data_IF_638169822088
#
_entry.id   IF_638169822088
#
_cell.length_a   1.000
_cell.length_b   1.000
_cell.length_c   1.000
_cell.angle_alpha   90.00
_cell.angle_beta   90.00
_cell.angle_gamma   90.00
#
_symmetry.space_group_name_H-M   'P 1'
#
loop_
_entity.id
_entity.type
_entity.pdbx_description
1 polymer ?
#
# COMPACT_ATOMS: atom_id res chain seq x y z
N UNK A 1 -16.35 -22.33 9.91
CA UNK A 1 -15.96 -21.99 8.37
C UNK A 1 -15.22 -23.39 7.82
N UNK A 2 -15.25 -23.74 7.10
CA UNK A 2 -14.19 -25.15 6.57
C UNK A 2 -12.88 -25.07 5.49
N UNK A 3 -12.33 -25.55 5.69
CA UNK A 3 -11.05 -25.20 5.40
C UNK A 3 -10.37 -25.05 3.92
N UNK A 4 -11.40 -25.54 3.11
CA UNK A 4 -11.69 -24.54 1.33
C UNK A 4 -12.33 -23.64 1.47
N UNK A 5 -12.99 -23.68 2.34
CA UNK A 5 -13.61 -21.50 1.98
C UNK A 5 -12.64 -20.70 2.47
N UNK A 6 -11.99 -20.89 3.69
CA UNK A 6 -10.26 -20.22 4.03
C UNK A 6 -9.04 -19.93 2.48
N UNK A 7 -9.16 -20.77 2.31
CA UNK A 7 -7.93 -21.31 0.98
C UNK A 7 -8.80 -20.27 -0.15
N UNK A 8 -10.26 -20.58 -0.17
CA UNK A 8 -10.78 -19.70 -1.55
C UNK A 8 -10.46 -18.27 -1.22
N UNK A 9 -11.16 -17.33 -0.01
CA UNK A 9 -10.71 -16.50 0.63
C UNK A 9 -9.60 -15.75 0.52
N UNK A 10 -8.27 -16.30 0.71
CA UNK A 10 -7.09 -16.46 0.71
C UNK A 10 -6.61 -16.45 -0.89
N UNK A 11 -6.92 -16.78 -1.83
CA UNK A 11 -6.71 -16.83 -2.85
C UNK A 11 -7.36 -15.75 -4.19
N UNK A 12 -9.07 -15.70 -2.99
CA UNK A 12 -9.01 -14.64 -3.79
C UNK A 12 -9.43 -13.11 -3.44
N UNK A 13 -8.24 -13.15 -2.23
CA UNK A 13 -7.86 -11.84 -1.66
C UNK A 13 -6.72 -11.39 -2.97
N UNK A 14 -6.54 -10.63 -3.44
CA UNK A 14 -5.58 -9.66 -3.84
C UNK A 14 -5.32 -8.23 -4.45
N UNK A 15 -4.28 -7.05 -5.27
CA UNK A 15 -4.36 -5.93 -5.31
C UNK A 15 -5.05 -5.48 -6.45
N UNK A 16 -6.19 -4.89 -5.69
CA UNK A 16 -7.01 -4.12 -6.34
C UNK A 16 -6.73 -3.10 -7.24
N UNK A 17 -6.34 -2.62 -8.55
CA UNK A 17 -5.88 -1.38 -8.84
C UNK A 17 -6.84 -0.25 -9.71
N UNK A 18 -8.37 -0.64 -9.34
CA UNK A 18 -8.99 -0.01 -10.41
C UNK A 18 -10.52 -0.33 -9.39
N UNK A 19 -10.74 1.25 -8.51
CA UNK A 19 -12.32 0.86 -8.01
C UNK A 19 -13.40 1.84 -8.43
N UNK A 20 -14.47 1.62 -8.06
CA UNK A 20 -15.71 1.80 -8.25
C UNK A 20 -15.74 3.30 -7.34
N UNK A 21 -16.28 4.43 -7.31
CA UNK A 21 -16.52 5.56 -6.31
C UNK A 21 -17.48 5.46 -5.14
N UNK A 22 -18.56 4.28 -5.19
CA UNK A 22 -19.17 3.49 -4.26
C UNK A 22 -18.81 3.94 -3.17
N UNK A 23 -19.17 4.03 -2.25
CA UNK A 23 -18.76 4.40 -0.25
C UNK A 23 -18.78 3.01 0.38
N UNK A 24 -17.65 2.75 1.02
CA UNK A 24 -18.21 1.32 1.90
C UNK A 24 -18.62 2.12 2.97
N UNK A 25 -19.45 1.85 3.77
CA UNK A 25 -20.79 1.96 4.68
C UNK A 25 -19.50 1.93 5.94
N UNK A 26 -20.00 2.54 6.91
CA UNK A 26 -19.64 3.01 8.64
C UNK A 26 -19.18 1.66 9.00
N UNK A 27 -20.41 0.88 9.04
CA UNK A 27 -20.93 -0.20 10.21
C UNK A 27 -19.76 -1.09 9.00
N UNK A 28 -19.76 -1.52 7.94
CA UNK A 28 -18.83 -2.29 7.40
C UNK A 28 -17.21 -2.46 7.55
N UNK A 29 -16.81 -1.05 7.36
CA UNK A 29 -15.56 -0.73 7.91
C UNK A 29 -15.42 -0.80 9.08
N UNK A 30 -16.28 -0.41 10.23
CA UNK A 30 -16.13 -1.18 11.63
C UNK A 30 -15.68 -2.19 11.86
N UNK A 31 -16.71 -3.52 10.86
CA UNK A 31 -16.86 -4.63 11.32
C UNK A 31 -15.12 -5.05 10.98
N UNK A 32 -14.64 -4.68 9.75
CA UNK A 32 -13.39 -4.91 9.10
C UNK A 32 -12.47 -4.62 10.31
N UNK A 33 -12.32 -3.42 10.83
CA UNK A 33 -11.79 -2.92 11.92
C UNK A 33 -11.67 -4.04 13.35
N UNK A 34 -12.83 -4.42 13.13
CA UNK A 34 -12.97 -5.34 14.25
C UNK A 34 -12.33 -6.47 14.74
N UNK A 35 -12.34 -7.30 13.08
CA UNK A 35 -11.87 -8.30 13.22
C UNK A 35 -10.34 -7.88 12.99
N UNK A 36 -10.14 -7.28 12.12
CA UNK A 36 -8.42 -6.69 12.32
C UNK A 36 -7.57 -6.51 13.86
N UNK A 37 -8.53 -6.47 14.61
CA UNK A 37 -8.07 -6.69 16.01
C UNK A 37 -8.06 -7.48 16.76
N UNK A 38 -8.55 -8.36 16.54
CA UNK A 38 -7.86 -10.10 16.64
C UNK A 38 -6.56 -10.63 16.21
N UNK A 39 -6.12 -9.85 15.35
CA UNK A 39 -4.74 -10.26 15.09
C UNK A 39 -3.77 -10.43 16.39
N UNK A 40 -2.82 -11.40 16.37
CA UNK A 40 -1.90 -11.15 17.92
C UNK A 40 -0.90 -10.12 17.43
N UNK A 41 -0.25 -9.63 18.40
CA UNK A 41 0.77 -8.84 18.47
C UNK A 41 1.66 -9.43 19.77
N UNK A 42 3.39 -9.16 19.84
CA UNK A 42 4.18 -9.37 20.09
C UNK A 42 3.26 -8.78 22.14
N UNK A 43 3.66 -9.83 22.91
CA UNK A 43 3.00 -9.63 24.23
C UNK A 43 1.52 -8.94 25.11
N UNK A 44 0.90 -9.11 23.30
CA UNK A 44 -0.17 -7.90 23.26
C UNK A 44 0.03 -6.82 23.30
N UNK A 45 0.73 -6.22 22.85
CA UNK A 45 1.27 -4.65 23.26
C UNK A 45 0.07 -3.63 21.99
N UNK A 46 0.46 -4.77 20.80
CA UNK A 46 -0.79 -3.96 19.52
C UNK A 46 0.30 -2.10 19.10
N UNK A 47 1.65 -2.45 18.91
CA UNK A 47 2.16 -1.35 18.78
C UNK A 47 2.18 -0.25 17.24
N UNK A 48 0.68 -0.26 16.68
CA UNK A 48 0.36 -0.05 15.64
C UNK A 48 -0.77 0.67 15.81
N UNK A 49 -0.84 1.82 14.76
CA UNK A 49 -2.19 3.01 14.94
C UNK A 49 -2.49 2.59 13.45
N UNK A 50 -4.00 2.55 13.48
CA UNK A 50 -4.69 2.78 11.57
C UNK A 50 -5.49 3.95 11.91
N UNK A 51 -4.90 4.53 10.71
CA UNK A 51 -5.79 5.91 10.30
C UNK A 51 -6.50 5.85 8.71
N UNK A 52 -8.22 6.26 8.84
CA UNK A 52 -8.81 6.29 7.52
C UNK A 52 -9.30 7.35 7.33
N UNK A 53 -8.97 7.25 5.90
CA UNK A 53 -9.89 8.80 5.24
C UNK A 53 -11.23 8.12 4.13
N UNK A 54 -11.86 9.00 4.30
CA UNK A 54 -13.36 8.71 3.45
C UNK A 54 -13.54 10.11 2.72
N UNK A 55 -14.69 10.59 1.99
CA UNK A 55 -15.27 11.23 1.33
C UNK A 55 -14.13 12.50 0.92
N UNK A 56 -14.23 13.66 1.16
CA UNK A 56 -13.18 15.09 0.90
C UNK A 56 -12.02 15.15 1.51
N UNK A 57 -11.90 14.19 2.60
CA UNK A 57 -10.59 13.84 3.20
C UNK A 57 -9.60 12.84 2.08
N UNK A 58 -10.18 12.00 1.85
CA UNK A 58 -9.61 10.72 1.30
C UNK A 58 -9.21 11.49 -0.24
N UNK A 59 -10.27 12.66 -1.03
CA UNK A 59 -9.90 13.66 -1.93
C UNK A 59 -8.47 14.58 -1.88
N UNK A 60 -8.41 15.19 -0.55
CA UNK A 60 -7.46 15.82 -0.39
C UNK A 60 -6.43 15.26 -0.20
N UNK A 61 -6.49 13.78 0.44
CA UNK A 61 -5.12 13.43 0.67
C UNK A 61 -4.34 13.07 -0.98
N UNK A 62 -5.52 12.49 -1.63
CA UNK A 62 -4.98 11.95 -2.68
C UNK A 62 -4.39 13.56 -3.59
N UNK A 63 -4.92 14.49 -3.83
CA UNK A 63 -4.47 15.57 -4.39
C UNK A 63 -2.97 15.95 -3.73
N UNK A 64 -2.95 15.62 -2.67
CA UNK A 64 -1.80 16.28 -2.08
C UNK A 64 -0.18 15.07 -2.16
N UNK A 65 -1.00 13.98 -2.06
CA UNK A 65 0.08 12.51 -2.66
C UNK A 65 0.53 12.19 -3.98
N UNK A 66 -0.52 13.08 -5.00
CA UNK A 66 -0.18 12.87 -6.52
C UNK A 66 0.98 14.06 -6.65
N UNK A 67 0.23 15.51 -6.05
CA UNK A 67 0.95 16.60 -6.29
C UNK A 67 3.03 16.63 -5.92
N UNK A 68 2.76 15.02 -4.76
CA UNK A 68 3.80 14.92 -4.18
C UNK A 68 5.12 14.51 -4.86
N UNK A 69 3.96 13.25 -5.67
CA UNK A 69 4.54 12.35 -6.74
C UNK A 69 5.04 13.19 -8.01
N UNK A 70 4.35 13.97 -8.39
CA UNK A 70 4.35 14.74 -10.17
C UNK A 70 5.78 15.65 -9.92
N UNK A 71 6.02 16.46 -8.57
CA UNK A 71 7.23 17.04 -7.97
C UNK A 71 8.40 15.93 -8.18
N UNK A 72 7.94 14.73 -8.31
CA UNK A 72 9.69 13.80 -7.82
C UNK A 72 9.63 13.37 -9.16
N UNK A 73 8.96 13.01 -10.50
CA UNK A 73 8.88 13.36 -11.69
C UNK A 73 10.55 13.43 -12.63
N UNK A 74 10.47 14.75 -12.65
CA UNK A 74 12.26 15.48 -13.21
C UNK A 74 13.41 14.60 -12.66
N UNK A 75 13.12 14.14 -10.88
CA UNK A 75 14.30 13.28 -10.43
C UNK A 75 14.04 12.22 -11.41
N UNK A 76 13.09 11.58 -11.47
CA UNK A 76 13.37 10.11 -11.95
C UNK A 76 13.70 9.98 -13.07
N UNK A 77 13.28 11.47 -14.28
CA UNK A 77 14.03 11.28 -15.57
C UNK A 77 15.27 11.83 -15.58
N UNK A 78 15.91 12.04 -14.36
CA UNK A 78 16.85 12.49 -14.52
C UNK A 78 17.80 13.88 -14.98
N UNK A 79 16.65 14.64 -14.94
CA UNK A 79 16.90 15.92 -15.42
C UNK A 79 18.07 17.04 -14.55
N UNK A 80 18.40 17.37 -15.40
CA UNK A 80 19.76 18.30 -14.60
C UNK A 80 19.10 19.42 -13.69
N UNK A 81 19.56 19.64 -12.35
CA UNK A 81 19.62 20.43 -11.29
C UNK A 81 18.39 19.55 -10.77
N UNK A 82 17.72 18.76 -11.31
CA UNK A 82 16.01 18.06 -10.62
C UNK A 82 16.26 18.27 -9.15
N UNK A 83 17.33 17.22 -8.57
CA UNK A 83 17.02 16.74 -6.89
C UNK A 83 17.24 18.42 -6.35
N UNK A 84 18.55 19.27 -7.18
CA UNK A 84 18.26 20.58 -5.86
C UNK A 84 16.87 21.19 -5.99
N UNK A 85 15.93 21.51 -7.22
CA UNK A 85 15.07 22.06 -6.88
C UNK A 85 14.00 21.49 -6.15
N UNK A 86 13.82 20.02 -5.85
CA UNK A 86 13.36 19.13 -5.13
C UNK A 86 13.36 19.55 -3.57
N UNK A 87 14.56 19.48 -3.64
CA UNK A 87 15.21 19.95 -2.05
C UNK A 87 14.78 21.55 -1.94
N UNK A 88 15.32 22.37 -2.41
CA UNK A 88 14.70 23.51 -2.54
C UNK A 88 13.38 24.01 -2.10
N UNK A 89 12.31 23.36 -2.74
CA UNK A 89 11.02 23.20 -2.94
C UNK A 89 10.83 22.69 -1.44
N UNK A 90 11.16 21.95 -0.63
CA UNK A 90 10.79 21.09 0.40
C UNK A 90 10.14 20.29 0.39
N UNK A 91 9.73 19.61 -1.28
CA UNK A 91 9.31 18.33 -1.50
C UNK A 91 10.04 17.09 -1.45
N UNK A 92 11.20 17.04 -0.85
CA UNK A 92 12.13 15.79 -0.72
C UNK A 92 11.21 15.01 -0.20
N UNK A 93 11.12 14.07 -0.41
CA UNK A 93 10.62 12.44 0.26
C UNK A 93 11.04 12.75 2.10
N UNK A 94 10.18 12.72 2.64
CA UNK A 94 10.16 12.79 4.43
C UNK A 94 9.19 11.48 5.19
N UNK A 95 9.35 10.65 4.31
CA UNK A 95 8.44 9.45 5.46
C UNK A 95 9.84 9.04 6.10
N UNK A 96 8.80 8.08 7.42
CA UNK A 96 9.44 7.84 8.46
C UNK A 96 10.23 6.70 8.02
N UNK A 97 10.13 6.03 7.46
CA UNK A 97 10.91 4.96 6.57
C UNK A 97 11.69 4.77 5.65
N UNK A 98 12.58 4.11 4.84
CA UNK A 98 12.98 4.02 3.81
C UNK A 98 12.01 3.10 3.11
N UNK A 99 11.23 3.76 2.04
CA UNK A 99 10.76 2.98 0.69
C UNK A 99 11.19 2.82 -0.57
N UNK A 100 12.51 3.49 -0.98
CA UNK A 100 12.87 3.43 -2.21
C UNK A 100 14.78 2.64 -1.64
N UNK A 101 14.65 2.00 -1.30
CA UNK A 101 15.77 1.00 -0.86
C UNK A 101 16.03 0.20 -2.27
N UNK A 102 17.28 0.63 -2.77
CA UNK A 102 17.32 -0.80 -4.11
C UNK A 102 17.24 -2.10 -3.26
N UNK A 103 16.43 -2.69 -4.11
CA UNK A 103 16.17 -4.53 -3.23
C UNK A 103 17.60 -5.16 -3.24
N UNK A 104 17.43 -5.78 -2.49
CA UNK A 104 18.52 -6.96 -2.63
C UNK A 104 18.99 -7.97 -3.64
N UNK A 105 19.60 -8.41 -4.11
CA UNK A 105 20.31 -8.84 -5.42
C UNK A 105 19.81 -10.06 -5.76
N UNK A 106 19.37 -10.56 -4.78
CA UNK A 106 18.37 -12.06 -4.96
C UNK A 106 17.50 -12.00 -5.19
N UNK A 107 16.27 -10.62 -4.47
CA UNK A 107 15.17 -10.25 -4.66
C UNK A 107 14.79 -9.14 -5.71
N UNK A 108 15.54 -8.33 -6.16
CA UNK A 108 15.48 -7.59 -7.64
C UNK A 108 14.72 -8.99 -9.10
N UNK A 109 15.14 -9.57 -9.27
CA UNK A 109 14.86 -10.23 -10.26
C UNK A 109 13.28 -10.72 -10.32
N UNK A 110 12.70 -11.40 -8.32
CA UNK A 110 11.59 -11.39 -8.55
C UNK A 110 10.59 -9.75 -8.52
N UNK A 111 10.99 -8.90 -8.29
CA UNK A 111 10.06 -7.66 -8.15
C UNK A 111 9.99 -7.13 -9.73
N UNK A 112 11.50 -7.40 -10.34
CA UNK A 112 11.25 -7.15 -12.01
C UNK A 112 10.74 -7.74 -13.34
N UNK A 113 10.33 -9.34 -12.30
CA UNK A 113 9.28 -9.96 -12.97
C UNK A 113 7.96 -9.79 -13.12
N UNK A 114 7.58 -9.48 -11.77
CA UNK A 114 6.24 -9.27 -11.17
C UNK A 114 5.62 -7.86 -12.03
N UNK A 115 6.69 -6.92 -11.94
CA UNK A 115 6.08 -5.35 -12.48
C UNK A 115 5.94 -5.27 -13.95
N UNK A 116 7.22 -6.26 -14.87
CA UNK A 116 6.93 -6.35 -15.75
C UNK A 116 5.88 -6.92 -16.54
N UNK A 117 5.30 -8.19 -15.95
CA UNK A 117 4.10 -9.02 -16.26
C UNK A 117 2.90 -7.83 -16.04
N UNK A 118 2.75 -7.22 -14.83
CA UNK A 118 1.79 -6.40 -14.77
C UNK A 118 1.46 -5.19 -15.53
N UNK A 119 2.65 -4.47 -16.54
CA UNK A 119 2.88 -3.40 -17.40
C UNK A 119 2.52 -4.19 -18.82
N UNK A 120 3.03 -5.43 -18.86
CA UNK A 120 2.48 -6.08 -20.01
C UNK A 120 0.82 -6.16 -19.94
N UNK A 121 0.61 -6.79 -19.05
CA UNK A 121 -1.05 -6.82 -18.68
C UNK A 121 -1.70 -5.78 -19.08
N UNK A 122 -1.10 -4.43 -18.86
CA UNK A 122 -1.81 -3.43 -19.02
C UNK A 122 -1.35 -2.72 -20.57
N UNK A 123 -0.75 -3.63 -21.41
CA UNK A 123 -0.64 -3.06 -22.56
C UNK A 123 0.66 -1.91 -22.57
N UNK A 124 1.13 -1.84 -21.59
CA UNK A 124 1.99 -0.60 -21.77
C UNK A 124 3.86 -1.25 -22.06
N UNK A 125 4.30 -0.33 -22.52
CA UNK A 125 5.29 -1.03 -23.42
C UNK A 125 6.97 -0.46 -22.42
N UNK A 126 7.95 -1.29 -22.41
CA UNK A 126 8.81 -1.19 -21.61
C UNK A 126 9.65 0.39 -21.51
N UNK A 127 9.48 0.66 -23.13
CA UNK A 127 9.89 1.84 -22.95
C UNK A 127 9.26 3.10 -23.07
N UNK A 128 8.01 3.11 -22.94
CA UNK A 128 6.53 3.78 -22.83
C UNK A 128 6.76 4.77 -21.48
N UNK A 129 7.51 5.86 -21.47
CA UNK A 129 7.45 6.34 -19.74
C UNK A 129 6.50 6.86 -19.47
N UNK A 130 5.80 7.67 -20.55
CA UNK A 130 4.70 8.65 -20.45
C UNK A 130 3.45 7.73 -19.75
N UNK A 131 3.12 6.26 -20.35
CA UNK A 131 2.54 5.88 -19.74
C UNK A 131 2.91 4.58 -18.71
N UNK A 132 4.12 4.88 -18.06
CA UNK A 132 4.69 3.98 -16.77
C UNK A 132 4.38 5.37 -15.96
N UNK A 133 4.88 6.50 -15.83
CA UNK A 133 4.74 7.73 -14.91
C UNK A 133 2.84 7.42 -14.70
N UNK A 134 2.34 7.69 -15.41
CA UNK A 134 1.02 7.84 -15.17
C UNK A 134 0.15 6.30 -14.27
N UNK A 135 0.66 4.84 -14.61
CA UNK A 135 0.67 3.89 -14.33
C UNK A 135 1.00 3.74 -12.79
N UNK A 136 2.53 4.65 -12.52
CA UNK A 136 3.02 4.50 -11.20
C UNK A 136 1.94 5.70 -10.56
N UNK A 137 1.91 7.05 -11.27
CA UNK A 137 0.86 7.70 -10.51
C UNK A 137 -0.57 7.34 -9.80
N UNK A 138 -0.95 6.60 -10.34
CA UNK A 138 -2.04 6.18 -9.59
C UNK A 138 -2.19 5.24 -8.65
N UNK A 139 -0.91 4.81 -7.99
CA UNK A 139 -0.85 4.41 -6.73
C UNK A 139 -0.81 5.57 -5.64
N UNK A 140 -1.23 7.00 -6.32
CA UNK A 140 -0.81 7.94 -5.50
C UNK A 140 -2.01 8.46 -5.31
N UNK A 141 -2.99 8.06 -6.43
CA UNK A 141 -4.49 8.06 -6.78
C UNK A 141 -5.35 7.28 -5.75
N UNK A 142 -4.22 6.24 -5.05
CA UNK A 142 -5.20 5.23 -4.50
C UNK A 142 -5.82 4.61 -5.25
N UNK A 143 -5.48 4.40 -6.55
CA UNK A 143 -6.50 3.83 -7.28
C UNK A 143 -7.97 4.62 -7.71
N UNK A 144 -8.01 5.76 -7.17
CA UNK A 144 -9.73 5.83 -7.69
C UNK A 144 -10.37 5.22 -5.96
N UNK A 145 -10.20 4.49 -4.89
CA UNK A 145 -10.72 3.87 -3.71
C UNK A 145 -11.15 5.08 -2.52
N UNK A 146 -12.69 4.64 -2.64
CA UNK A 146 -13.34 5.70 -1.60
C UNK A 146 -12.74 5.43 -0.32
N UNK A 147 -11.79 4.87 0.21
CA UNK A 147 -11.36 4.79 1.34
C UNK A 147 -9.75 4.27 1.68
N UNK A 148 -8.72 5.82 1.79
CA UNK A 148 -7.54 5.49 2.24
C UNK A 148 -7.07 5.00 3.30
N UNK A 149 -6.50 4.12 3.92
CA UNK A 149 -6.34 3.84 5.18
C UNK A 149 -4.52 3.99 5.06
N UNK A 150 -3.93 3.98 6.32
CA UNK A 150 -2.48 4.20 6.90
C UNK A 150 -2.75 3.58 7.69
N UNK A 151 -0.98 3.39 8.19
CA UNK A 151 -0.12 2.49 9.15
C UNK A 151 0.47 2.53 9.48
N UNK A 152 0.77 3.42 11.00
CA UNK A 152 1.19 3.98 11.73
C UNK A 152 1.81 2.93 12.79
N UNK A 153 3.27 2.65 13.08
CA UNK A 153 4.03 1.72 14.08
C UNK A 153 5.09 2.44 15.10
N UNK A 154 4.82 1.57 16.10
CA UNK A 154 6.02 2.29 17.27
C UNK A 154 7.47 1.94 16.78
N UNK A 155 8.44 3.46 16.45
CA UNK A 155 9.63 3.40 15.72
C UNK A 155 10.69 2.76 16.94
N UNK A 156 10.67 2.84 18.06
CA UNK A 156 11.59 2.02 19.30
C UNK A 156 10.85 0.29 19.44
N UNK A 157 10.22 -0.04 18.63
CA UNK A 157 9.84 -1.56 18.74
C UNK A 157 10.23 -2.10 17.54
N UNK A 158 11.23 -1.79 16.39
CA UNK A 158 11.40 -2.47 15.38
C UNK A 158 12.57 -3.80 16.12
N UNK A 159 11.85 -4.84 15.08
CA UNK A 159 11.43 -5.29 14.20
C UNK A 159 9.73 -5.72 14.21
N UNK A 160 9.48 -5.76 15.74
CA UNK A 160 8.42 -6.51 15.75
C UNK A 160 7.18 -6.03 15.84
N UNK A 161 7.49 -4.38 16.07
CA UNK A 161 6.00 -3.53 15.75
C UNK A 161 5.44 -3.89 13.84
N UNK A 162 6.57 -3.80 12.83
CA UNK A 162 6.24 -4.46 11.89
C UNK A 162 5.92 -5.39 11.33
N UNK A 163 6.16 -6.93 12.20
CA UNK A 163 5.21 -7.81 11.87
C UNK A 163 4.17 -7.84 12.43
N UNK A 164 3.70 -7.63 13.73
CA UNK A 164 2.29 -7.30 14.42
C UNK A 164 1.38 -6.60 13.28
N UNK A 165 1.75 -5.17 12.83
CA UNK A 165 1.16 -4.27 12.00
C UNK A 165 1.19 -5.22 10.34
N UNK A 166 2.31 -6.49 9.88
CA UNK A 166 1.72 -6.97 8.93
C UNK A 166 0.52 -8.24 9.38
N UNK A 167 0.80 -8.68 10.55
CA UNK A 167 -0.19 -9.41 10.98
C UNK A 167 -1.79 -8.91 10.77
N UNK A 168 -1.92 -7.34 11.40
CA UNK A 168 -3.01 -6.81 11.35
C UNK A 168 -3.63 -6.79 10.43
N UNK A 169 -2.55 -6.00 9.28
CA UNK A 169 -3.40 -6.35 7.76
C UNK A 169 -3.83 -7.22 6.74
N UNK A 170 -2.94 -8.20 6.82
CA UNK A 170 -4.00 -9.25 6.41
C UNK A 170 -5.37 -9.89 6.92
N UNK A 171 -5.32 -9.61 8.04
CA UNK A 171 -6.66 -10.18 9.14
C UNK A 171 -7.74 -8.95 8.33
N UNK A 172 -6.93 -8.06 8.61
CA UNK A 172 -7.70 -6.39 7.55
C UNK A 172 -8.40 -6.68 6.19
N UNK A 173 -7.26 -7.30 5.14
CA UNK A 173 -7.46 -7.66 4.23
C UNK A 173 -8.14 -8.79 3.50
N UNK A 174 -8.63 -9.92 4.51
CA UNK A 174 -9.36 -10.79 4.45
C UNK A 174 -10.53 -10.40 4.95
N UNK A 175 -10.70 -10.28 5.94
CA UNK A 175 -11.82 -9.09 6.70
C UNK A 175 -12.88 -8.23 5.33
N UNK A 176 -12.08 -7.96 5.04
CA UNK A 176 -12.67 -6.63 3.74
C UNK A 176 -13.49 -7.66 2.84
N UNK A 177 -12.37 -8.72 2.36
CA UNK A 177 -12.62 -9.29 0.65
C UNK A 177 -13.82 -10.41 1.54
N UNK A 178 -13.92 -10.72 2.40
CA UNK A 178 -15.32 -11.65 2.93
C UNK A 178 -16.26 -10.96 2.95
N UNK A 179 -16.57 -9.56 2.60
CA UNK A 179 -17.44 -8.25 3.25
C UNK A 179 -17.22 -7.90 1.27
N UNK A 180 -17.05 -8.27 -0.02
CA UNK A 180 -17.11 -7.88 -0.79
C UNK A 180 -16.27 -6.93 -0.63
N UNK A 181 -15.53 -5.88 0.34
CA UNK A 181 -14.51 -5.12 -0.05
C UNK A 181 -13.20 -5.07 -0.59
N UNK A 182 -12.49 -5.06 -1.46
CA UNK A 182 -11.34 -5.09 -2.42
C UNK A 182 -10.31 -4.48 -1.43
N UNK A 183 -9.12 -4.84 -1.80
CA UNK A 183 -7.92 -4.22 -1.14
C UNK A 183 -6.74 -4.04 -1.53
N UNK A 184 -5.77 -2.85 -1.61
CA UNK A 184 -4.39 -3.05 -2.40
C UNK A 184 -3.63 -1.71 -1.29
N UNK A 185 -2.50 -2.64 -0.75
CA UNK A 185 -1.48 -2.12 0.32
C UNK A 185 -0.89 -1.46 -0.91
N UNK A 186 -0.43 -0.18 -0.12
CA UNK A 186 0.22 0.95 -0.92
C UNK A 186 0.87 1.74 -0.12
N UNK A 187 2.68 0.79 -0.27
CA UNK A 187 3.62 1.32 0.28
C UNK A 187 4.14 2.47 0.00
N UNK A 188 4.13 2.97 -1.23
CA UNK A 188 4.21 4.36 -1.96
C UNK A 188 3.55 5.49 -0.94
N UNK A 189 2.39 5.13 -0.49
CA UNK A 189 2.03 6.84 0.62
C UNK A 189 2.92 6.93 1.79
N UNK A 190 3.82 5.97 2.05
CA UNK A 190 4.50 6.13 3.27
C UNK A 190 6.10 6.99 2.23
N UNK A 191 6.09 7.25 1.54
CA UNK A 191 7.06 7.86 1.35
C UNK A 191 7.05 9.62 1.56
N UNK A 192 5.61 10.01 1.64
CA UNK A 192 5.74 11.27 2.36
C UNK A 192 5.10 11.71 3.05
N UNK A 193 5.52 11.77 4.60
CA UNK A 193 4.67 12.37 6.06
C UNK A 193 3.88 13.12 5.63
N UNK A 194 4.38 14.49 5.17
CA UNK A 194 3.26 16.02 4.78
C UNK A 194 1.75 15.15 4.67
N UNK A 195 1.69 14.81 3.34
CA UNK A 195 0.35 14.52 3.42
C UNK A 195 -0.95 13.84 4.57
N UNK A 196 -0.08 12.95 4.84
CA UNK A 196 -0.95 12.46 5.68
C UNK A 196 -0.83 13.96 7.21
N UNK A 197 0.20 14.06 7.25
CA UNK A 197 0.26 15.03 9.07
C UNK A 197 -0.65 16.32 8.70
N UNK A 198 -1.32 16.44 7.37
CA UNK A 198 -1.85 17.89 7.20
C UNK A 198 -3.51 17.28 7.39
N UNK A 199 -3.67 15.84 7.05
CA UNK A 199 -5.32 15.56 7.69
C UNK A 199 -5.36 15.12 8.81
N UNK A 200 -4.35 14.19 9.68
CA UNK A 200 -4.44 13.44 11.22
C UNK A 200 -3.40 13.60 11.68
N UNK A 201 -3.59 13.51 13.23
CA UNK A 201 -2.56 13.70 14.41
C UNK A 201 -2.23 12.45 14.45
N UNK A 202 -0.87 12.21 14.71
CA UNK A 202 -0.01 10.86 15.38
C UNK A 202 0.71 11.18 16.55
N UNK A 203 1.03 10.43 17.18
CA UNK A 203 1.92 9.98 18.33
C UNK A 203 3.40 10.47 17.65
N UNK A 204 4.64 11.26 18.41
CA UNK A 204 5.72 11.68 17.46
C UNK A 204 6.45 10.29 17.52
N UNK A 205 6.61 9.29 18.42
CA UNK A 205 6.94 8.19 18.62
C UNK A 205 6.31 6.93 17.28
N UNK A 206 5.52 7.16 16.51
CA UNK A 206 4.95 6.70 15.65
C UNK A 206 5.53 6.72 14.49
N UNK A 207 5.64 6.22 13.70
CA UNK A 207 6.08 6.24 12.28
C UNK A 207 5.29 5.26 11.28
N UNK A 208 4.72 5.77 9.94
CA UNK A 208 4.10 5.81 8.73
C UNK A 208 4.77 4.40 8.15
N UNK A 209 4.16 3.59 8.23
CA UNK A 209 4.84 2.14 7.97
C UNK A 209 4.48 1.99 6.41
N UNK A 210 3.50 2.15 5.58
CA UNK A 210 2.37 2.07 4.43
C UNK A 210 1.00 2.73 4.83
N UNK A 211 0.74 2.62 3.39
CA UNK A 211 -1.08 3.00 3.19
C UNK A 211 -1.47 2.02 2.75
N UNK A 212 -2.82 1.96 2.14
CA UNK A 212 -3.73 0.71 1.77
C UNK A 212 -4.96 1.60 1.14
N UNK A 213 -5.31 0.80 -0.17
CA UNK A 213 -6.99 1.40 -0.45
C UNK A 213 -7.85 0.70 -0.05
N UNK A 214 -9.15 0.26 0.25
CA UNK A 214 -10.39 -0.32 0.23
C UNK A 214 -11.75 0.32 -0.46
N UNK A 215 -12.11 -0.56 -1.56
CA UNK A 215 -13.39 0.04 -1.93
C UNK A 215 -14.01 -1.05 -2.77
N UNK A 216 -14.89 -1.05 -3.67
CA UNK A 216 -15.08 -2.09 -4.61
C UNK A 216 -14.74 -1.95 -5.91
N UNK A 217 -14.10 -3.18 -6.55
CA UNK A 217 -13.79 -2.99 -7.67
C UNK A 217 -14.15 -2.79 -8.77
N UNK A 218 -13.71 -1.86 -9.46
CA UNK A 218 -14.22 -1.61 -11.25
C UNK A 218 -13.75 -3.00 -11.91
N UNK A 219 -14.33 -2.59 -13.11
CA UNK A 219 -14.46 -3.75 -14.11
C UNK A 219 -12.98 -3.39 -14.89
N UNK A 220 -12.22 -2.11 -14.58
CA UNK A 220 -10.76 -2.26 -14.99
C UNK A 220 -9.95 -3.25 -15.15
N UNK A 221 -9.26 -3.51 -16.41
CA UNK A 221 -8.82 -5.06 -16.87
C UNK A 221 -7.51 -4.83 -16.23
N UNK A 222 -7.19 -4.08 -15.39
CA UNK A 222 -5.95 -4.51 -14.30
C UNK A 222 -6.28 -5.13 -13.53
N UNK A 223 -7.44 -5.22 -12.60
CA UNK A 223 -7.96 -5.75 -11.81
C UNK A 223 -7.75 -7.52 -11.92
N UNK A 224 -7.86 -7.83 -13.39
CA UNK A 224 -7.79 -9.16 -13.72
C UNK A 224 -6.33 -9.81 -13.69
N UNK A 225 -5.37 -8.82 -13.03
CA UNK A 225 -3.88 -9.30 -13.08
C UNK A 225 -3.26 -9.95 -11.83
N UNK A 226 -3.35 -11.15 -11.19
CA UNK A 226 -3.21 -11.78 -10.49
C UNK A 226 -1.32 -12.40 -10.54
N UNK A 227 -0.89 -11.78 -9.17
CA UNK A 227 0.67 -12.25 -9.17
C UNK A 227 0.61 -13.53 -8.70
N UNK A 228 1.71 -14.09 -9.52
CA UNK A 228 2.17 -15.43 -9.31
C UNK A 228 2.77 -15.69 -7.86
N UNK A 229 2.24 -16.92 -6.90
CA UNK A 229 2.23 -17.26 -5.86
C UNK A 229 3.07 -18.15 -5.67
N UNK A 230 4.76 -18.21 -5.17
CA UNK A 230 5.83 -18.68 -5.02
C UNK A 230 5.61 -19.90 -3.48
N UNK A 231 6.14 -20.79 -3.65
CA UNK A 231 5.88 -21.90 -2.39
C UNK A 231 6.71 -21.02 -0.97
N UNK A 232 6.35 -21.19 0.23
CA UNK A 232 7.45 -20.84 0.93
C UNK A 232 8.43 -21.81 0.97
N UNK A 233 9.42 -21.10 1.36
CA UNK A 233 10.48 -21.63 1.51
C UNK A 233 10.96 -22.27 2.99
N UNK A 234 10.93 -23.48 2.87
CA UNK A 234 11.29 -24.18 4.66
C UNK A 234 13.09 -23.91 4.80
N UNK A 235 13.54 -23.76 5.94
CA UNK A 235 14.73 -24.02 6.02
C UNK A 235 15.08 -25.68 6.59
N UNK A 236 16.14 -25.95 5.48
CA UNK A 236 16.49 -27.74 5.78
C UNK A 236 16.76 -27.87 7.02
N UNK A 237 16.65 -28.76 7.83
CA UNK A 237 16.88 -29.47 9.21
C UNK A 237 18.79 -29.70 8.84
N UNK A 238 19.28 -29.53 10.21
CA UNK A 238 20.99 -29.78 9.83
C UNK A 238 20.72 -31.71 9.83
N UNK A 239 21.73 -32.45 9.31
CA UNK A 239 22.17 -33.72 9.53
C UNK A 239 23.04 -33.95 10.60
#
# INVERSE_FOLDING_TARGET
MNPEAFSDLAAARHSVRGFRPDPVPGEVLDAILDDARQAPSWSNTRPFMVALATGERADRLRAAYVAEFDATLPVQHKERGAMARLVLSGRAPDGDYRTWAPYPAELLPHSQAVGGRLYAHMGIARRDREARDAAARRNCEAFGAPVIGFVLIHKDFMPFAALDAGLMLQTLFLSAKARGVDSCPLGVLATWRRPFDAEFEAPADYGLITGFALGYASDAPVNDFRAERRAVRLVPVRS
#
